data_IF_720372985019
#
_entry.id   IF_720372985019
#
_cell.length_a   1.000
_cell.length_b   1.000
_cell.length_c   1.000
_cell.angle_alpha   90.00
_cell.angle_beta   90.00
_cell.angle_gamma   90.00
#
_symmetry.space_group_name_H-M   'P 1'
#
loop_
_entity.id
_entity.type
_entity.pdbx_description
1 polymer ?
#
# COMPACT_ATOMS: atom_id res chain seq x y z
N UNK A 1 32.61 0.82 4.36
CA UNK A 1 31.34 1.25 3.17
C UNK A 1 30.57 0.61 4.00
N UNK A 2 29.86 1.73 5.22
CA UNK A 2 28.33 1.37 5.74
C UNK A 2 27.14 1.39 4.40
N UNK A 3 27.29 -0.38 4.08
CA UNK A 3 25.87 -0.46 2.99
C UNK A 3 24.65 -0.78 3.79
N UNK A 4 23.99 0.58 4.26
CA UNK A 4 23.18 1.04 4.71
C UNK A 4 21.53 -0.56 4.28
N UNK A 5 20.84 -1.30 5.38
CA UNK A 5 19.87 -2.02 5.17
C UNK A 5 19.04 -1.88 3.96
N UNK A 6 18.79 -2.59 3.26
CA UNK A 6 18.25 -2.82 2.01
C UNK A 6 17.12 -3.23 2.92
N UNK A 7 15.82 -2.41 2.88
CA UNK A 7 14.70 -2.86 3.64
C UNK A 7 13.86 -3.46 2.79
N UNK A 8 13.73 -4.44 3.49
CA UNK A 8 12.97 -5.41 2.52
C UNK A 8 11.35 -5.57 2.37
N UNK A 9 11.58 -3.85 1.91
CA UNK A 9 9.80 -3.74 1.56
C UNK A 9 9.17 -3.64 0.55
N UNK A 10 8.40 -5.08 0.07
CA UNK A 10 7.58 -4.93 -1.05
C UNK A 10 6.21 -4.37 -0.95
N UNK A 11 6.17 -3.99 -2.66
CA UNK A 11 4.85 -2.62 -2.64
C UNK A 11 3.64 -3.93 -3.32
N UNK A 12 2.43 -3.83 -2.50
CA UNK A 12 1.06 -4.60 -2.74
C UNK A 12 0.04 -3.37 -3.75
N UNK A 13 -0.09 -3.90 -4.77
CA UNK A 13 -1.54 -3.02 -5.18
C UNK A 13 -2.82 -3.54 -5.41
N UNK A 14 -3.34 -2.60 -4.52
CA UNK A 14 -5.05 -2.84 -4.05
C UNK A 14 -6.13 -2.05 -4.67
N UNK A 15 -7.62 -2.36 -4.94
CA UNK A 15 -8.21 -1.61 -6.09
C UNK A 15 -8.67 -0.64 -4.37
N UNK A 16 -9.33 -1.62 -3.46
CA UNK A 16 -9.96 -0.73 -2.03
C UNK A 16 -8.90 -1.26 -0.89
N UNK A 17 -9.31 -0.30 -0.17
CA UNK A 17 -8.86 -0.39 1.40
C UNK A 17 -9.80 -0.55 2.12
N UNK A 18 -9.62 -1.11 3.34
CA UNK A 18 -11.41 -1.24 4.52
C UNK A 18 -10.66 -0.75 5.39
N UNK A 19 -11.45 0.25 5.63
CA UNK A 19 -11.18 1.09 7.49
C UNK A 19 -11.37 0.24 8.13
N UNK A 20 -11.53 0.81 9.21
CA UNK A 20 -11.22 -0.15 11.09
C UNK A 20 -12.84 -0.36 10.96
N UNK A 21 -13.79 1.10 10.66
CA UNK A 21 -15.45 1.01 10.61
C UNK A 21 -15.56 -0.12 9.70
N UNK A 22 -15.12 -0.62 9.34
CA UNK A 22 -15.60 -1.73 7.92
C UNK A 22 -16.12 -0.71 6.35
N UNK A 23 -16.15 0.71 6.03
CA UNK A 23 -15.79 1.24 5.32
C UNK A 23 -14.78 0.87 4.18
N UNK A 24 -15.03 0.79 2.93
CA UNK A 24 -14.60 0.60 1.59
C UNK A 24 -14.29 1.72 1.46
N UNK A 25 -12.81 1.67 1.01
CA UNK A 25 -12.38 3.16 0.09
C UNK A 25 -11.80 2.50 -1.09
N UNK A 26 -12.26 2.87 -2.27
CA UNK A 26 -12.08 2.94 -3.48
C UNK A 26 -10.77 3.01 -4.21
N UNK A 27 -9.95 3.08 -4.51
CA UNK A 27 -8.61 3.82 -5.36
C UNK A 27 -9.67 5.06 -6.80
N UNK A 28 -10.47 4.48 -7.30
CA UNK A 28 -10.80 4.81 -8.62
C UNK A 28 -12.08 5.97 -8.37
N UNK A 29 -12.30 6.47 -6.69
CA UNK A 29 -12.81 7.41 -6.30
C UNK A 29 -11.98 8.85 -6.16
N UNK A 30 -10.76 8.17 -6.34
CA UNK A 30 -9.53 8.97 -6.06
C UNK A 30 -8.56 9.20 -7.41
N UNK A 31 -9.07 8.91 -8.81
CA UNK A 31 -8.73 8.98 -10.16
C UNK A 31 -8.01 8.16 -10.04
N UNK A 32 -7.55 7.18 -8.89
CA UNK A 32 -5.82 6.20 -8.93
C UNK A 32 -6.83 4.84 -9.43
N UNK A 33 -5.56 3.82 -10.16
CA UNK A 33 -6.33 2.74 -10.67
C UNK A 33 -5.89 1.96 -9.04
N UNK A 34 -5.00 1.96 -7.94
CA UNK A 34 -4.95 1.50 -7.27
C UNK A 34 -4.34 1.83 -5.86
N UNK A 35 -4.46 1.41 -4.58
CA UNK A 35 -3.58 1.89 -3.56
C UNK A 35 -2.00 0.88 -3.49
N UNK A 36 -1.22 1.83 -3.58
CA UNK A 36 0.34 1.47 -3.34
C UNK A 36 0.31 0.91 -1.67
N UNK A 37 0.59 -0.41 -1.37
CA UNK A 37 0.91 -0.23 0.08
C UNK A 37 2.38 -0.79 -0.12
N UNK A 38 2.78 -0.21 1.03
CA UNK A 38 4.44 -1.05 1.43
C UNK A 38 4.61 -2.00 2.84
N UNK A 39 5.01 -3.18 2.55
CA UNK A 39 4.28 -4.50 3.47
C UNK A 39 6.12 -4.40 3.41
N UNK A 40 6.38 -4.54 4.34
CA UNK A 40 7.78 -5.28 5.39
C UNK A 40 7.48 -6.81 5.69
N UNK A 41 8.30 -7.57 4.77
CA UNK A 41 8.18 -8.88 5.61
C UNK A 41 8.98 -9.12 6.90
#
# INVERSE_FOLDING_TARGET
MDEIRKSDVTYIYVAFITLRNGKRIYARQYGHKAFRIAVKH
#
